data_IF_175642674717
#
_entry.id   IF_175642674717
#
_cell.length_a   1.000
_cell.length_b   1.000
_cell.length_c   1.000
_cell.angle_alpha   90.00
_cell.angle_beta   90.00
_cell.angle_gamma   90.00
#
_symmetry.space_group_name_H-M   'P 1'
#
loop_
_entity.id
_entity.type
_entity.pdbx_description
1 polymer ?
#
# COMPACT_ATOMS: atom_id res chain seq x y z
N UNK A 1 15.83 -5.07 -1.05
CA UNK A 1 16.41 -5.88 -2.05
C UNK A 1 16.96 -5.08 -3.40
N UNK A 2 15.89 -4.01 -4.27
CA UNK A 2 17.17 -3.62 -5.28
C UNK A 2 18.21 -2.95 -4.94
N UNK A 3 17.95 -1.93 -4.35
CA UNK A 3 19.66 -1.57 -4.10
C UNK A 3 20.50 -2.21 -3.85
N UNK A 4 20.39 -3.43 -3.08
CA UNK A 4 21.31 -3.89 -2.67
C UNK A 4 21.81 -5.00 -3.83
N UNK A 5 20.84 -5.55 -4.58
CA UNK A 5 21.08 -6.50 -5.45
C UNK A 5 20.89 -6.40 -7.20
N UNK A 6 20.83 -5.24 -7.67
CA UNK A 6 20.43 -4.51 -8.71
C UNK A 6 20.62 -2.93 -8.43
N UNK A 7 21.46 -2.86 -8.05
CA UNK A 7 22.07 -0.36 -7.77
C UNK A 7 21.92 -0.30 -8.81
N UNK A 8 22.37 -0.65 -10.05
CA UNK A 8 22.02 -0.81 -11.59
C UNK A 8 21.03 -0.58 -12.31
N UNK A 9 19.61 -0.94 -11.66
CA UNK A 9 18.55 -1.19 -12.03
C UNK A 9 17.58 0.02 -11.12
N UNK A 10 18.46 0.70 -10.08
CA UNK A 10 17.96 1.25 -9.08
C UNK A 10 16.62 2.95 -9.88
N UNK A 11 17.32 3.23 -10.60
CA UNK A 11 16.97 4.54 -11.55
C UNK A 11 15.35 3.96 -11.76
N UNK A 12 15.10 2.73 -12.30
CA UNK A 12 13.45 2.32 -12.49
C UNK A 12 12.34 2.32 -11.32
N UNK A 13 13.32 2.52 -10.25
CA UNK A 13 12.20 2.17 -9.34
C UNK A 13 11.46 3.69 -8.84
N UNK A 14 10.00 3.40 -8.95
CA UNK A 14 9.07 4.64 -8.39
C UNK A 14 10.22 5.55 -7.31
N UNK A 15 9.78 6.95 -7.95
CA UNK A 15 10.51 7.87 -6.85
C UNK A 15 8.93 8.32 -5.64
N UNK A 16 7.90 7.47 -6.29
CA UNK A 16 6.76 7.63 -4.94
C UNK A 16 6.97 6.99 -3.91
N UNK A 17 6.80 7.71 -2.68
CA UNK A 17 7.17 6.87 -1.48
C UNK A 17 5.44 6.38 -1.38
N UNK A 18 5.45 5.26 -0.04
CA UNK A 18 4.93 4.27 0.16
C UNK A 18 3.56 5.22 0.56
N UNK A 19 2.40 4.87 0.61
CA UNK A 19 1.09 5.29 1.33
C UNK A 19 1.40 5.27 2.62
N UNK A 20 1.68 4.52 3.45
CA UNK A 20 2.37 4.95 4.97
C UNK A 20 3.39 6.41 5.16
N UNK A 21 3.88 6.49 4.01
CA UNK A 21 4.87 8.06 3.94
C UNK A 21 4.35 9.26 3.34
N UNK A 22 3.10 8.91 2.35
CA UNK A 22 2.58 10.10 1.61
C UNK A 22 1.84 10.41 2.94
N UNK A 23 0.58 9.69 3.18
CA UNK A 23 -0.58 9.86 4.50
C UNK A 23 0.60 10.74 5.85
N UNK A 24 1.33 9.85 6.32
CA UNK A 24 1.92 10.81 7.16
C UNK A 24 2.36 12.46 7.10
N UNK A 25 3.19 12.45 5.70
CA UNK A 25 3.68 13.65 4.81
C UNK A 25 2.42 14.49 4.80
N UNK A 26 0.71 14.04 4.37
CA UNK A 26 -0.36 14.48 4.24
C UNK A 26 -0.67 14.93 5.91
N UNK A 27 -1.09 14.30 6.66
CA UNK A 27 -1.13 14.60 8.19
C UNK A 27 -0.30 15.40 8.60
N UNK A 28 0.97 15.71 8.71
CA UNK A 28 2.01 16.82 8.90
C UNK A 28 1.92 18.14 8.78
N UNK A 29 1.09 17.88 7.38
CA UNK A 29 0.81 19.73 6.66
C UNK A 29 -0.10 19.98 7.13
N UNK A 30 -0.82 19.25 7.50
CA UNK A 30 -2.69 19.62 8.02
C UNK A 30 -2.23 20.09 9.56
N UNK A 31 -1.49 19.01 10.57
CA UNK A 31 -1.02 19.01 11.99
C UNK A 31 0.15 18.90 12.04
N UNK A 32 1.35 19.75 12.03
CA UNK A 32 2.53 19.68 12.29
C UNK A 32 3.09 19.10 13.79
N UNK A 33 2.10 19.11 14.75
CA UNK A 33 2.77 18.66 15.49
C UNK A 33 1.90 17.09 16.10
N UNK A 34 1.06 16.29 14.89
CA UNK A 34 0.25 15.45 14.77
C UNK A 34 1.94 14.03 15.30
N UNK A 35 1.46 13.25 16.39
CA UNK A 35 2.36 11.76 17.01
C UNK A 35 1.46 10.82 15.77
N UNK A 36 2.33 10.58 14.80
CA UNK A 36 1.74 9.58 13.97
C UNK A 36 2.31 8.14 14.20
N UNK A 37 1.04 6.73 14.12
CA UNK A 37 1.64 5.96 14.63
C UNK A 37 0.97 5.15 12.81
N UNK A 38 1.36 4.50 12.73
CA UNK A 38 1.48 3.50 11.28
C UNK A 38 1.21 2.10 11.49
N UNK A 39 -0.08 1.56 11.65
CA UNK A 39 -0.94 0.27 11.79
C UNK A 39 -1.16 -0.79 10.47
N UNK A 40 -0.26 -1.88 10.56
CA UNK A 40 -0.39 -2.57 9.53
C UNK A 40 0.13 -3.88 9.76
N UNK A 41 0.60 -4.56 8.78
CA UNK A 41 0.55 -6.20 8.90
C UNK A 41 2.29 -6.56 8.27
N UNK A 42 3.25 -5.35 8.14
CA UNK A 42 4.55 -5.39 8.07
C UNK A 42 5.77 -4.94 8.49
N UNK A 43 6.60 -5.77 8.88
CA UNK A 43 7.57 -4.90 9.64
C UNK A 43 8.51 -4.79 8.99
N UNK A 44 8.39 -4.76 7.82
CA UNK A 44 9.85 -4.02 6.90
C UNK A 44 8.85 -2.48 7.14
N UNK A 45 7.83 -1.83 7.26
CA UNK A 45 7.61 -0.83 7.60
C UNK A 45 8.55 -0.22 8.70
N UNK A 46 8.40 -0.87 9.90
CA UNK A 46 9.37 -0.39 10.76
C UNK A 46 11.06 0.29 10.19
N UNK A 47 11.37 -0.59 9.53
CA UNK A 47 12.94 0.00 9.01
C UNK A 47 12.41 1.00 8.19
N UNK A 48 11.36 1.20 7.13
CA UNK A 48 11.06 2.22 6.55
C UNK A 48 10.64 3.26 7.51
N UNK A 49 10.31 3.45 8.73
CA UNK A 49 10.05 4.52 9.25
C UNK A 49 11.31 4.80 10.03
N UNK A 50 12.53 4.04 10.13
CA UNK A 50 13.66 4.24 10.70
C UNK A 50 14.55 5.31 9.82
N UNK A 51 14.07 5.06 8.37
CA UNK A 51 14.98 5.91 7.48
C UNK A 51 15.15 7.82 7.68
N UNK A 52 15.93 8.31 7.58
CA UNK A 52 16.35 9.63 7.47
C UNK A 52 15.35 10.76 7.32
N UNK A 53 14.77 9.97 5.84
CA UNK A 53 13.48 11.02 5.00
C UNK A 53 12.09 10.86 5.84
N UNK A 54 12.13 9.69 6.75
CA UNK A 54 10.97 8.88 7.18
C UNK A 54 10.66 9.28 8.10
N UNK A 55 11.77 9.42 9.38
CA UNK A 55 11.46 9.11 10.48
C UNK A 55 11.12 10.36 11.32
N UNK A 56 11.17 11.78 11.09
CA UNK A 56 10.35 12.61 11.45
C UNK A 56 8.56 13.11 11.21
N UNK A 57 8.44 12.25 10.15
CA UNK A 57 6.51 11.64 10.10
C UNK A 57 6.30 10.47 10.68
N UNK A 58 6.99 9.23 10.63
CA UNK A 58 6.07 8.04 11.04
C UNK A 58 6.98 8.21 12.62
N UNK A 59 6.45 8.13 13.53
CA UNK A 59 6.47 8.16 15.27
C UNK A 59 7.02 6.59 15.44
N UNK A 60 5.76 5.95 15.09
CA UNK A 60 5.71 4.30 15.75
C UNK A 60 4.87 3.51 14.48
N UNK A 61 5.07 2.38 14.43
CA UNK A 61 4.92 1.35 13.71
C UNK A 61 4.25 0.44 14.35
N UNK A 62 3.52 -0.17 14.54
CA UNK A 62 2.35 -1.43 15.00
C UNK A 62 2.26 -2.45 14.18
N UNK A 63 2.17 -4.11 14.25
CA UNK A 63 1.73 -4.72 13.53
C UNK A 63 -0.02 -5.11 14.43
N UNK A 64 -0.51 -5.83 13.02
CA UNK A 64 -2.05 -6.25 13.76
C UNK A 64 -2.23 -7.38 14.64
N UNK A 65 -0.99 -8.15 14.70
CA UNK A 65 -0.61 -9.09 16.13
C UNK A 65 -0.13 -8.40 17.48
N UNK A 66 0.93 -7.33 17.51
CA UNK A 66 0.64 -6.69 18.11
C UNK A 66 0.04 -5.50 18.90
N UNK A 67 -0.40 -4.90 17.91
CA UNK A 67 -1.71 -4.37 18.19
C UNK A 67 -2.90 -4.69 19.47
N UNK A 68 -3.67 -6.39 18.85
CA UNK A 68 -4.31 -7.69 19.46
C UNK A 68 -3.46 -7.97 20.77
N UNK A 69 -2.31 -7.73 20.98
CA UNK A 69 -1.67 -8.25 22.30
C UNK A 69 -2.22 -6.68 23.73
N UNK A 70 -1.43 -5.56 22.83
CA UNK A 70 -2.78 -4.71 23.40
C UNK A 70 -4.26 -4.84 23.90
N UNK A 71 -4.81 -5.08 22.92
CA UNK A 71 -6.31 -5.43 23.33
C UNK A 71 -6.31 -6.34 24.45
N UNK A 72 -5.53 -7.75 24.46
CA UNK A 72 -5.42 -8.66 25.15
C UNK A 72 -5.05 -7.98 26.50
N UNK A 73 -4.10 -7.18 26.41
CA UNK A 73 -3.23 -6.91 27.80
C UNK A 73 -4.39 -5.67 28.57
N UNK A 74 -4.92 -5.44 27.69
CA UNK A 74 -6.02 -3.99 27.97
C UNK A 74 -7.50 -4.53 28.38
N UNK A 75 -7.98 -5.94 28.37
CA UNK A 75 -8.81 -6.85 28.27
C UNK A 75 -9.90 -6.11 27.37
N UNK A 76 -9.59 -5.53 26.57
CA UNK A 76 -10.98 -5.16 25.01
C UNK A 76 -11.12 -6.35 24.27
N UNK A 77 -12.33 -6.48 24.11
CA UNK A 77 -12.74 -7.50 23.27
C UNK A 77 -13.23 -6.88 21.87
N UNK A 78 -12.81 -7.54 20.51
CA UNK A 78 -13.30 -6.64 19.46
C UNK A 78 -14.60 -6.99 18.90
N UNK A 79 -14.93 -8.32 19.53
CA UNK A 79 -16.33 -8.68 18.80
C UNK A 79 -17.11 -7.46 19.74
N UNK A 80 -17.15 -6.66 20.98
CA UNK A 80 -18.05 -5.83 21.22
C UNK A 80 -17.60 -4.64 21.41
N UNK A 81 -16.81 -3.93 20.12
CA UNK A 81 -16.66 -3.18 19.48
C UNK A 81 -17.81 -2.60 18.58
N UNK A 82 -18.52 -1.75 19.09
CA UNK A 82 -19.78 -1.08 17.95
C UNK A 82 -19.67 -0.11 16.88
N UNK A 83 -19.34 0.03 16.05
CA UNK A 83 -18.91 0.73 14.82
C UNK A 83 -20.04 1.27 14.48
N UNK A 84 -20.22 2.61 14.57
CA UNK A 84 -21.33 3.86 14.25
C UNK A 84 -21.26 4.32 12.77
N UNK A 85 -19.78 4.21 12.12
CA UNK A 85 -19.30 5.21 11.02
C UNK A 85 -19.15 4.38 10.24
N UNK A 86 -19.73 4.52 8.96
CA UNK A 86 -19.03 4.03 8.03
C UNK A 86 -17.95 4.94 7.14
N UNK A 87 -16.97 3.98 6.55
CA UNK A 87 -16.28 4.38 6.30
C UNK A 87 -16.00 4.20 5.02
N UNK A 88 -16.56 5.88 4.18
CA UNK A 88 -16.31 6.67 2.85
C UNK A 88 -15.11 7.19 2.67
N UNK A 89 -14.15 7.15 2.80
CA UNK A 89 -12.82 8.12 3.15
C UNK A 89 -11.61 7.60 1.41
N UNK A 90 -11.63 6.34 0.86
CA UNK A 90 -10.94 6.23 0.11
C UNK A 90 -11.51 5.20 -0.79
N UNK A 91 -10.81 5.27 -2.38
CA UNK A 91 -11.74 5.21 -3.48
C UNK A 91 -11.39 3.79 -3.73
N UNK A 92 -12.49 2.62 -4.30
CA UNK A 92 -12.48 1.39 -5.03
C UNK A 92 -10.90 0.79 -5.52
N UNK A 93 -9.97 1.80 -5.83
CA UNK A 93 -8.76 1.62 -6.30
C UNK A 93 -7.62 2.16 -5.19
N UNK A 94 -8.21 2.81 -4.25
CA UNK A 94 -7.30 3.05 -3.24
C UNK A 94 -7.47 1.56 -1.97
N UNK A 95 -8.53 1.31 -2.11
CA UNK A 95 -8.72 0.20 -0.90
C UNK A 95 -8.04 -1.28 -1.29
N UNK A 96 -7.52 -1.41 -2.75
CA UNK A 96 -7.32 -2.39 -3.34
C UNK A 96 -5.74 -2.79 -3.25
N UNK A 97 -4.89 -1.56 -3.07
CA UNK A 97 -3.61 -1.41 -2.85
C UNK A 97 -2.89 -2.83 -1.78
N UNK A 98 -3.25 -3.34 -1.15
CA UNK A 98 -3.28 -4.06 0.11
C UNK A 98 -2.74 -5.58 -0.88
N UNK A 99 -3.76 -5.56 -1.85
CA UNK A 99 -3.84 -7.16 -2.78
C UNK A 99 -2.90 -7.30 -4.21
N UNK A 100 -2.12 -8.61 -4.21
CA UNK A 100 -0.89 -8.27 -5.17
C UNK A 100 -1.96 -7.79 -6.32
N UNK A 101 -1.16 -7.12 -7.35
CA UNK A 101 -1.31 -6.80 -8.60
C UNK A 101 -2.71 -5.32 -8.32
N UNK A 102 -2.95 -5.27 -6.87
CA UNK A 102 -3.60 -4.19 -6.55
C UNK A 102 -2.96 -2.54 -7.09
N UNK A 103 -2.06 -1.93 -6.56
CA UNK A 103 -0.95 -0.77 -6.70
C UNK A 103 -1.08 -1.03 -8.13
N UNK A 104 -0.61 -1.47 -9.09
CA UNK A 104 -0.55 -1.71 -10.71
C UNK A 104 -1.84 -1.27 -11.39
N UNK A 105 -2.72 -2.01 -10.86
CA UNK A 105 -3.66 -1.66 -11.43
C UNK A 105 -4.56 -0.50 -11.33
N UNK A 106 -4.50 0.14 -10.07
CA UNK A 106 -4.61 1.14 -10.13
C UNK A 106 -3.95 2.16 -10.41
N UNK A 107 -2.66 2.44 -10.75
CA UNK A 107 -1.84 3.25 -11.39
C UNK A 107 -1.92 2.81 -12.77
N UNK A 108 -2.31 2.06 -13.56
CA UNK A 108 -2.64 1.78 -15.19
C UNK A 108 -4.21 2.31 -15.15
N UNK A 109 -5.22 2.08 -14.38
CA UNK A 109 -6.64 2.69 -14.81
C UNK A 109 -6.89 4.09 -14.28
N UNK A 110 -5.90 4.52 -13.61
CA UNK A 110 -5.51 5.96 -13.26
C UNK A 110 -5.33 6.49 -14.74
N UNK A 111 -4.22 6.10 -14.97
CA UNK A 111 -3.63 6.71 -16.15
C UNK A 111 -4.23 6.45 -17.79
N UNK A 112 -4.61 5.66 -17.57
CA UNK A 112 -5.73 5.32 -19.04
C UNK A 112 -7.30 6.39 -18.90
N UNK A 113 -7.47 6.79 -17.52
CA UNK A 113 -8.27 8.11 -17.68
C UNK A 113 -7.51 9.01 -17.73
N UNK A 114 -6.31 9.31 -17.72
CA UNK A 114 -5.53 10.28 -18.35
C UNK A 114 -5.55 10.66 -19.63
N UNK A 115 -4.77 9.48 -20.08
CA UNK A 115 -4.72 9.32 -21.61
C UNK A 115 -5.35 7.66 -21.59
N UNK A 116 -6.00 8.05 -22.70
CA UNK A 116 -6.78 6.34 -22.78
C UNK A 116 -5.91 5.28 -24.38
N UNK A 117 -5.40 6.78 -24.91
CA UNK A 117 -4.05 5.95 -25.77
C UNK A 117 -2.87 5.55 -25.05
N UNK A 118 -3.08 5.23 -24.03
CA UNK A 118 -1.40 5.05 -23.58
C UNK A 118 -1.36 3.35 -23.17
N UNK A 119 -0.94 2.68 -23.91
CA UNK A 119 -0.12 0.80 -23.89
C UNK A 119 0.68 1.19 -22.43
N UNK A 120 -0.05 0.32 -21.66
CA UNK A 120 0.72 0.08 -20.22
C UNK A 120 0.65 -1.77 -20.10
N UNK A 121 1.38 -2.12 -20.19
CA UNK A 121 2.15 -3.69 -19.79
C UNK A 121 2.23 -3.87 -18.65
N UNK A 122 1.52 -4.87 -18.11
CA UNK A 122 1.90 -4.81 -16.35
C UNK A 122 2.64 -6.40 -16.06
N UNK A 123 3.37 -6.95 -14.93
CA UNK A 123 3.63 -7.69 -15.42
C UNK A 123 3.72 -7.85 -13.04
N UNK A 124 2.70 -8.52 -12.65
CA UNK A 124 2.67 -8.96 -11.24
C UNK A 124 3.55 -9.75 -10.60
N UNK A 125 4.63 -9.70 -9.76
CA UNK A 125 4.80 -11.38 -8.85
C UNK A 125 4.94 -10.97 -7.16
N UNK A 126 4.64 -12.15 -6.75
CA UNK A 126 4.55 -12.31 -4.97
C UNK A 126 5.70 -13.32 -5.20
N UNK A 127 6.08 -12.98 -3.75
CA UNK A 127 7.55 -13.58 -2.46
C UNK A 127 8.44 -12.58 -2.84
N UNK A 128 9.58 -12.75 -2.56
CA UNK A 128 10.95 -11.93 -2.54
C UNK A 128 11.79 -12.76 -3.52
N UNK A 129 11.89 -13.98 -3.72
CA UNK A 129 12.48 -14.84 -4.32
C UNK A 129 11.75 -14.69 -6.04
N UNK A 130 10.27 -14.47 -6.45
CA UNK A 130 10.41 -13.74 -7.32
C UNK A 130 10.12 -12.50 -7.96
N UNK A 131 10.14 -12.14 -6.88
CA UNK A 131 10.82 -10.35 -7.17
C UNK A 131 12.56 -10.43 -7.85
N UNK A 132 12.87 -11.14 -7.39
CA UNK A 132 14.83 -11.15 -7.56
C UNK A 132 14.58 -12.09 -9.50
N UNK A 133 14.03 -13.03 -9.42
CA UNK A 133 13.64 -13.46 -10.77
C UNK A 133 13.58 -12.50 -11.90
N UNK A 134 12.19 -11.87 -11.43
CA UNK A 134 11.99 -10.74 -12.46
C UNK A 134 12.65 -9.04 -12.26
N UNK A 135 13.46 -9.06 -11.70
CA UNK A 135 14.54 -8.20 -11.93
C UNK A 135 15.46 -8.97 -12.47
N UNK A 136 15.95 -9.96 -12.52
CA UNK A 136 16.89 -10.44 -13.53
C UNK A 136 16.38 -10.83 -14.47
N UNK A 137 15.12 -11.00 -15.35
CA UNK A 137 14.76 -10.91 -16.64
C UNK A 137 14.59 -9.61 -16.78
N UNK A 138 14.14 -8.57 -16.06
CA UNK A 138 14.41 -6.79 -16.45
C UNK A 138 15.38 -6.63 -16.78
N UNK A 139 16.35 -7.26 -15.59
CA UNK A 139 17.89 -6.42 -16.39
C UNK A 139 18.33 -6.81 -17.17
N UNK A 140 17.86 -8.27 -18.00
CA UNK A 140 18.62 -8.40 -19.58
C UNK A 140 17.92 -8.03 -20.46
N UNK A 141 16.56 -6.79 -20.65
CA UNK A 141 16.25 -5.98 -21.52
C UNK A 141 14.64 -6.39 -21.96
N UNK A 142 14.15 -7.58 -21.05
CA UNK A 142 12.73 -8.40 -21.79
C UNK A 142 11.68 -7.87 -21.13
N UNK A 143 12.07 -7.02 -20.29
CA UNK A 143 11.08 -5.89 -19.52
C UNK A 143 11.22 -4.55 -19.64
N UNK A 144 11.74 -4.25 -20.63
CA UNK A 144 11.67 -2.82 -20.88
C UNK A 144 10.34 -2.40 -21.47
N UNK A 145 9.65 -0.92 -20.97
CA UNK A 145 8.04 -0.67 -21.21
C UNK A 145 7.36 -1.01 -20.59
N UNK A 146 7.72 -2.60 -19.47
CA UNK A 146 6.64 -2.98 -18.52
C UNK A 146 6.68 -1.99 -17.26
N UNK A 147 5.17 -2.23 -16.59
CA UNK A 147 5.21 -1.48 -15.21
C UNK A 147 5.50 -3.16 -14.12
N UNK A 148 6.22 -2.95 -13.61
CA UNK A 148 6.30 -3.98 -13.05
C UNK A 148 6.06 -3.91 -11.07
N UNK A 149 4.98 -5.15 -10.80
CA UNK A 149 4.95 -5.16 -9.20
C UNK A 149 5.33 -6.33 -8.85
N UNK A 150 6.06 -5.47 -7.54
CA UNK A 150 6.95 -6.79 -6.83
C UNK A 150 6.84 -6.66 -5.28
N UNK A 151 5.64 -7.94 -4.51
CA UNK A 151 5.20 -7.79 -3.38
C UNK A 151 6.21 -8.79 -2.88
N UNK A 152 6.72 -8.74 -1.44
CA UNK A 152 7.67 -9.24 -0.97
C UNK A 152 6.99 -10.62 -0.36
N UNK A 153 5.85 -10.24 0.11
CA UNK A 153 4.71 -11.37 0.61
C UNK A 153 3.84 -11.80 -0.51
N UNK A 154 3.53 -13.53 -0.11
CA UNK A 154 2.66 -13.79 -1.00
C UNK A 154 0.65 -13.08 -1.07
N UNK A 155 0.34 -13.20 -2.10
CA UNK A 155 -0.79 -12.38 -2.23
C UNK A 155 -0.33 -11.01 -1.67
N UNK A 156 0.32 -10.57 -1.45
CA UNK A 156 0.39 -8.82 -1.34
C UNK A 156 0.59 -8.79 0.43
N UNK A 157 0.36 -7.17 0.77
CA UNK A 157 0.20 -6.66 2.27
C UNK A 157 -1.14 -7.81 3.17
N UNK A 158 -1.94 -8.15 2.39
CA UNK A 158 -2.85 -8.96 3.26
C UNK A 158 -2.42 -10.42 3.84
N UNK A 159 -0.71 -10.31 3.56
CA UNK A 159 -0.17 -12.00 4.06
C UNK A 159 1.05 -11.50 4.69
N UNK A 160 1.23 -9.93 5.49
CA UNK A 160 2.58 -9.85 6.07
C UNK A 160 2.25 -10.49 6.99
N UNK A 161 3.49 -10.77 7.45
CA UNK A 161 4.07 -11.63 8.78
C UNK A 161 3.00 -11.17 10.03
N UNK A 162 3.12 -9.86 10.17
CA UNK A 162 2.43 -9.78 11.19
C UNK A 162 0.46 -9.64 11.06
N UNK A 163 0.18 -10.14 10.20
CA UNK A 163 -1.50 -10.35 10.21
C UNK A 163 -2.07 -11.68 11.12
N UNK A 164 -3.29 -11.33 11.47
CA UNK A 164 -3.51 -12.65 12.65
C UNK A 164 -4.72 -13.38 11.77
N UNK A 165 -5.13 -13.39 10.68
CA UNK A 165 -6.17 -13.92 10.10
C UNK A 165 -5.45 -14.53 8.68
N UNK A 166 -6.56 -16.09 8.36
CA UNK A 166 -5.79 -16.22 7.26
C UNK A 166 -6.25 -15.41 5.39
N UNK A 167 -5.08 -15.64 4.70
CA UNK A 167 -4.99 -15.07 3.66
C UNK A 167 -6.25 -14.87 2.93
N UNK A 168 -7.12 -16.42 2.77
CA UNK A 168 -8.33 -15.86 2.25
C UNK A 168 -9.92 -15.48 2.90
N UNK A 169 -9.16 -15.49 3.98
CA UNK A 169 -10.53 -14.55 4.96
C UNK A 169 -10.06 -12.80 4.63
N UNK A 170 -8.82 -12.79 5.06
CA UNK A 170 -8.59 -11.48 4.56
C UNK A 170 -8.95 -11.07 3.35
N UNK A 171 -8.37 -11.58 2.39
CA UNK A 171 -8.61 -11.48 0.65
C UNK A 171 -10.01 -11.14 0.75
N UNK A 172 -11.13 -11.70 1.13
CA UNK A 172 -12.90 -11.81 1.34
C UNK A 172 -13.03 -10.45 1.83
N UNK A 173 -12.60 -10.28 3.08
CA UNK A 173 -13.03 -8.99 3.77
C UNK A 173 -12.21 -7.38 2.80
N UNK A 174 -11.64 -7.40 2.62
CA UNK A 174 -10.43 -6.93 1.67
C UNK A 174 -11.52 -6.29 0.36
N UNK A 175 -11.61 -7.10 -0.45
CA UNK A 175 -12.65 -7.58 -1.63
C UNK A 175 -14.01 -6.85 -1.10
N UNK A 176 -14.45 -7.23 -0.11
CA UNK A 176 -15.80 -6.55 -0.07
C UNK A 176 -15.79 -5.21 0.53
N UNK A 177 -14.95 -4.38 1.37
CA UNK A 177 -14.94 -3.68 1.58
C UNK A 177 -14.25 -2.61 0.96
N UNK A 178 -13.38 -3.28 -0.35
CA UNK A 178 -13.09 -2.36 -1.36
C UNK A 178 -14.59 -2.20 -2.65
N UNK A 179 -15.09 -2.86 -2.56
CA UNK A 179 -16.43 -2.79 -3.45
C UNK A 179 -17.55 -1.70 -2.72
N UNK A 180 -17.51 -1.61 -1.32
CA UNK A 180 -18.27 -1.38 -0.78
C UNK A 180 -18.27 0.39 -0.55
N UNK A 181 -17.15 0.94 -1.26
CA UNK A 181 -16.60 2.10 -1.35
C UNK A 181 -17.53 2.99 -2.75
N UNK A 182 -18.17 4.05 -2.26
CA UNK A 182 -19.09 4.99 -3.12
C UNK A 182 -18.15 5.54 -4.31
N UNK A 183 -16.83 5.70 -3.95
CA UNK A 183 -15.93 6.10 -4.91
C UNK A 183 -14.93 5.02 -5.80
N UNK A 184 -14.94 5.30 -7.54
CA UNK A 184 -14.64 4.06 -7.88
C UNK A 184 -12.99 4.51 -8.14
N UNK A 185 -12.69 6.20 -8.31
CA UNK A 185 -11.12 6.15 -8.43
C UNK A 185 -11.03 7.32 -7.55
N UNK A 186 -8.95 7.51 -7.56
CA UNK A 186 -9.05 9.06 -6.57
C UNK A 186 -10.18 10.28 -7.21
N UNK A 187 -10.34 10.62 -8.54
CA UNK A 187 -10.80 11.79 -9.33
C UNK A 187 -12.36 11.77 -8.91
N UNK A 188 -12.91 11.08 -8.30
CA UNK A 188 -14.39 11.12 -8.07
C UNK A 188 -14.96 11.16 -6.47
N UNK A 189 -13.92 10.88 -5.79
CA UNK A 189 -13.48 11.19 -4.66
C UNK A 189 -13.77 12.69 -3.90
N UNK A 190 -14.87 12.87 -3.63
CA UNK A 190 -14.60 14.46 -3.20
C UNK A 190 -14.11 14.88 -1.67
N UNK A 191 -13.77 14.21 -0.96
CA UNK A 191 -12.96 14.30 -0.03
C UNK A 191 -11.95 14.78 -0.32
N UNK A 192 -11.03 14.28 -0.94
CA UNK A 192 -9.83 14.83 -1.66
C UNK A 192 -9.49 16.20 -2.40
N UNK A 193 -8.74 16.54 -1.87
CA UNK A 193 -8.55 18.51 -2.66
C UNK A 193 -8.29 18.24 -3.99
N UNK A 194 -9.39 18.66 -4.71
CA UNK A 194 -9.81 19.59 -5.71
C UNK A 194 -8.54 19.58 -6.60
N UNK A 195 -7.52 20.00 -6.37
CA UNK A 195 -6.38 20.26 -7.03
C UNK A 195 -5.73 18.77 -7.33
N UNK A 196 -6.15 17.80 -6.18
CA UNK A 196 -5.17 16.58 -6.94
C UNK A 196 -5.91 15.71 -7.74
N UNK A 197 -7.79 15.94 -7.77
CA UNK A 197 -8.65 15.63 -9.15
C UNK A 197 -7.96 15.95 -10.57
N UNK A 198 -7.95 17.14 -10.19
CA UNK A 198 -8.00 18.19 -11.84
C UNK A 198 -6.36 17.80 -12.52
N UNK A 199 -6.11 17.08 -12.63
CA UNK A 199 -4.37 16.43 -13.31
C UNK A 199 -4.69 15.72 -14.66
#
# INVERSE_FOLDING_TARGET
MVKKLFPDQYEYISDSASPMVETAKHIKKIDPDANITFIGPCISKKLEALREDVKDYVHFVITFEELMGMFVAKGIELSEIEVSKEIQDASTLGRGYAIAGGVAEAVKKTALIIDPSREINIEGVSTLHECVKLMKVAKSGKKNGYLLEGMACPGGCIAGPGTIASMNRVKKAVVNFKNESEYKTPFDNDIIDKKLRNK
#
